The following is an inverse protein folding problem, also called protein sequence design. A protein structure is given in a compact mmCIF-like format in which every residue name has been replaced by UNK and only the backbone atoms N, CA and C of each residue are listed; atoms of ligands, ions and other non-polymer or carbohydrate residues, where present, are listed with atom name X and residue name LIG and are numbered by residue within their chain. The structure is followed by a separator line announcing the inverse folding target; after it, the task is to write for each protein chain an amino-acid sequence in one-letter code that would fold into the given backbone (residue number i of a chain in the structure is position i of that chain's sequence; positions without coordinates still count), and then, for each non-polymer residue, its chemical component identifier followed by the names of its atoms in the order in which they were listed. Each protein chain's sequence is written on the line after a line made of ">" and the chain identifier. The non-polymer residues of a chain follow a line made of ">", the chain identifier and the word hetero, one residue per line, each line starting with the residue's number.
data_IF_973946763602
#
_entry.id   IF_973946763602
#
_cell.length_a   1.000
_cell.length_b   1.000
_cell.length_c   1.000
_cell.angle_alpha   90.00
_cell.angle_beta   90.00
_cell.angle_gamma   90.00
#
_symmetry.space_group_name_H-M   'P 1'
#
loop_
_entity.id
_entity.type
_entity.pdbx_description
1 polymer ?
#
# COMPACT_ATOMS: atom_id res chain seq x y z
N UNK A 1 14.56 -8.27 12.40
CA UNK A 1 13.44 -8.29 11.80
C UNK A 1 13.15 -6.78 10.81
N UNK A 2 12.93 -6.77 9.86
CA UNK A 2 12.42 -5.54 9.14
C UNK A 2 11.07 -5.15 9.47
N UNK A 3 11.38 -3.69 9.72
CA UNK A 3 10.01 -2.86 9.83
C UNK A 3 9.75 -2.23 9.04
N UNK A 4 8.48 -2.15 8.77
CA UNK A 4 7.55 -1.12 7.35
C UNK A 4 7.32 -0.20 8.21
N UNK A 5 7.43 0.99 7.43
CA UNK A 5 6.80 2.32 7.86
C UNK A 5 6.27 2.92 6.46
N UNK A 6 4.93 3.06 6.54
CA UNK A 6 4.25 4.02 5.31
C UNK A 6 3.84 5.44 6.08
N UNK A 7 3.79 6.45 5.15
CA UNK A 7 3.20 7.38 5.37
C UNK A 7 2.53 8.52 4.52
N UNK A 8 1.60 9.16 3.86
CA UNK A 8 0.79 10.00 5.03
C UNK A 8 0.34 8.61 5.80
N UNK A 9 -0.86 8.57 6.96
CA UNK A 9 -1.43 7.56 7.91
C UNK A 9 -2.88 7.82 7.12
N UNK A 10 -3.32 8.67 6.88
CA UNK A 10 -4.54 9.13 6.10
C UNK A 10 -4.57 10.58 5.16
N UNK A 11 -5.29 10.58 4.54
CA UNK A 11 -5.00 11.86 3.47
C UNK A 11 -6.26 11.87 3.30
N UNK A 12 -7.35 12.95 2.98
CA UNK A 12 -8.43 13.14 1.86
C UNK A 12 -7.90 13.46 0.87
N UNK A 13 -8.86 13.11 0.04
CA UNK A 13 -8.66 13.04 -1.78
C UNK A 13 -10.15 13.70 -2.22
N UNK A 14 -10.21 13.93 -3.37
CA UNK A 14 -11.13 14.04 -4.30
C UNK A 14 -10.84 13.47 -5.26
N UNK A 15 -12.10 12.39 -5.98
CA UNK A 15 -12.07 11.57 -6.85
C UNK A 15 -11.31 12.69 -8.05
N UNK A 16 -10.56 12.00 -9.32
CA UNK A 16 -9.39 12.67 -10.02
C UNK A 16 -8.02 13.36 -9.62
N UNK A 17 -8.27 13.18 -8.45
CA UNK A 17 -7.04 13.52 -7.95
C UNK A 17 -5.59 12.51 -7.72
N UNK A 18 -4.37 12.41 -7.85
CA UNK A 18 -3.22 12.29 -7.98
C UNK A 18 -2.87 12.05 -6.47
N UNK A 19 -2.58 10.61 -6.19
CA UNK A 19 -1.85 10.52 -4.54
C UNK A 19 -0.54 9.45 -4.75
N UNK A 20 0.00 9.57 -3.54
CA UNK A 20 1.34 8.84 -3.59
C UNK A 20 1.42 8.94 -2.22
N UNK A 21 1.57 7.04 -2.10
CA UNK A 21 1.52 6.75 -0.92
C UNK A 21 2.95 6.12 -0.72
N UNK A 22 4.09 6.21 0.67
CA UNK A 22 5.26 5.74 0.75
C UNK A 22 5.41 4.49 1.57
N UNK A 23 6.41 3.64 1.66
CA UNK A 23 6.70 2.83 2.27
C UNK A 23 7.93 2.81 2.41
N UNK A 24 8.43 2.44 3.63
CA UNK A 24 9.82 2.33 3.90
C UNK A 24 10.44 1.14 4.79
N UNK A 25 11.28 0.70 4.29
CA UNK A 25 11.75 -0.87 4.92
C UNK A 25 12.77 0.00 5.98
N UNK A 26 13.22 -0.77 7.24
CA UNK A 26 14.06 -0.10 8.03
C UNK A 26 15.82 -1.06 7.85
N UNK A 27 15.66 -2.26 6.42
CA UNK A 27 16.80 -2.85 5.62
C UNK A 27 16.34 -3.35 4.30
N UNK A 28 17.33 -3.01 3.82
CA UNK A 28 17.07 -2.93 2.45
C UNK A 28 16.46 -4.60 2.22
N UNK A 29 15.30 -4.62 1.20
CA UNK A 29 14.65 -5.27 0.67
C UNK A 29 15.51 -6.49 -0.39
N UNK A 30 16.66 -5.97 -1.16
CA UNK A 30 16.94 -6.76 -2.19
C UNK A 30 17.42 -8.31 -1.54
N UNK A 31 16.41 -9.13 -2.52
CA UNK A 31 17.12 -10.62 -1.89
C UNK A 31 18.25 -11.10 -2.64
N UNK A 32 19.15 -11.85 -2.37
CA UNK A 32 20.45 -12.38 -2.72
C UNK A 32 20.17 -13.23 -4.08
N UNK A 33 19.22 -13.02 -4.87
CA UNK A 33 19.12 -12.84 -5.93
C UNK A 33 18.58 -11.65 -6.60
N UNK A 34 19.18 -10.80 -6.49
CA UNK A 34 18.90 -9.34 -6.93
C UNK A 34 17.46 -8.87 -6.82
N UNK A 35 16.07 -9.80 -6.58
CA UNK A 35 14.89 -9.43 -6.91
C UNK A 35 14.64 -8.43 -5.65
N UNK A 36 13.42 -7.48 -5.26
CA UNK A 36 13.00 -7.25 -4.19
C UNK A 36 11.25 -7.75 -3.92
N UNK A 37 10.93 -8.08 -3.27
CA UNK A 37 9.84 -8.74 -2.61
C UNK A 37 8.88 -7.62 -1.43
N UNK A 38 8.82 -6.70 -2.27
CA UNK A 38 7.69 -5.70 -2.05
C UNK A 38 6.40 -5.72 -2.53
N UNK A 39 5.56 -5.92 -2.07
CA UNK A 39 4.23 -5.72 -2.80
C UNK A 39 3.11 -4.88 -2.15
N UNK A 40 2.38 -4.30 -2.80
CA UNK A 40 1.07 -3.22 -2.59
C UNK A 40 -0.06 -3.55 -2.10
N UNK A 41 -0.84 -3.64 -1.39
CA UNK A 41 -2.27 -4.65 -1.16
C UNK A 41 -3.03 -3.36 -0.59
N UNK A 42 -4.43 -3.42 -1.21
CA UNK A 42 -5.54 -3.03 -0.73
C UNK A 42 -6.38 -3.59 0.06
N UNK A 43 -7.12 -2.94 1.29
CA UNK A 43 -8.22 -3.53 2.10
C UNK A 43 -9.58 -2.92 1.65
N UNK A 44 -10.66 -3.10 1.11
CA UNK A 44 -11.93 -2.33 1.14
C UNK A 44 -12.59 -2.68 2.25
N UNK A 45 -13.68 -2.22 2.64
CA UNK A 45 -14.15 -2.14 3.91
C UNK A 45 -15.17 -3.40 3.65
N UNK A 46 -14.98 -4.51 4.77
CA UNK A 46 -15.71 -5.95 4.84
C UNK A 46 -15.08 -6.71 3.44
N UNK A 47 -13.92 -6.42 3.32
CA UNK A 47 -13.06 -7.29 2.16
C UNK A 47 -11.74 -7.84 2.35
N UNK A 48 -11.63 -9.23 2.10
CA UNK A 48 -9.95 -9.71 1.99
C UNK A 48 -9.05 -8.59 1.23
N UNK A 49 -7.85 -8.28 1.58
CA UNK A 49 -7.05 -7.66 0.98
C UNK A 49 -6.35 -8.11 -0.55
N UNK A 50 -6.67 -6.86 -1.56
CA UNK A 50 -6.38 -7.99 -2.39
C UNK A 50 -5.22 -6.92 -2.96
N UNK A 51 -3.95 -8.04 -4.26
CA UNK A 51 -2.89 -7.58 -4.34
C UNK A 51 -2.81 -6.40 -5.64
N UNK A 52 -2.10 -5.52 -5.57
CA UNK A 52 -2.30 -4.15 -6.57
C UNK A 52 -1.07 -4.58 -7.15
N UNK A 53 -0.09 -4.21 -6.45
CA UNK A 53 1.57 -4.50 -6.95
C UNK A 53 2.20 -5.56 -6.76
N UNK A 54 2.99 -6.52 -7.50
CA UNK A 54 3.98 -7.32 -6.65
C UNK A 54 5.70 -6.85 -7.51
N UNK A 55 6.01 -7.47 -6.63
CA UNK A 55 7.92 -6.87 -6.76
C UNK A 55 8.06 -5.55 -7.56
N UNK A 56 7.94 -4.91 -6.53
CA UNK A 56 7.74 -3.17 -6.08
C UNK A 56 7.34 -2.78 -7.75
N UNK A 57 7.09 -2.56 -8.70
CA UNK A 57 6.78 -2.20 -9.91
C UNK A 57 5.42 -3.26 -11.05
N UNK A 58 5.52 -4.34 -10.79
CA UNK A 58 4.84 -4.92 -11.44
C UNK A 58 3.27 -5.00 -11.09
N UNK A 59 2.45 -4.30 -11.90
CA UNK A 59 1.16 -4.64 -11.93
C UNK A 59 0.35 -5.88 -11.71
N UNK A 60 -0.36 -6.37 -10.60
CA UNK A 60 -1.33 -7.84 -10.98
C UNK A 60 -2.31 -7.32 -12.07
N UNK A 61 -2.31 -8.84 -12.75
CA UNK A 61 -3.77 -9.26 -13.37
C UNK A 61 -5.25 -8.48 -13.07
N UNK A 62 -6.00 -7.19 -14.31
CA UNK A 62 -6.89 -6.62 -14.10
C UNK A 62 -7.36 -5.41 -13.11
N UNK A 63 -5.49 -4.93 -12.47
CA UNK A 63 -5.60 -4.21 -11.38
C UNK A 63 -5.59 -2.61 -12.23
N UNK A 64 -6.35 -2.03 -12.50
CA UNK A 64 -6.59 -0.36 -12.73
C UNK A 64 -5.12 0.02 -13.79
N UNK A 65 -5.18 0.79 -14.57
CA UNK A 65 -3.59 1.34 -14.70
C UNK A 65 -3.07 2.40 -14.37
N UNK A 66 -4.54 3.15 -13.38
CA UNK A 66 -3.94 4.22 -12.65
C UNK A 66 -3.01 3.97 -11.47
N UNK A 67 -2.70 2.64 -11.40
CA UNK A 67 -2.25 2.15 -10.22
C UNK A 67 -0.91 1.83 -10.66
N UNK A 68 0.57 2.24 -9.84
CA UNK A 68 1.78 2.27 -10.11
C UNK A 68 2.69 2.12 -8.96
N UNK A 69 3.69 1.29 -9.27
CA UNK A 69 4.86 1.17 -7.50
C UNK A 69 6.31 1.17 -7.98
N UNK A 70 6.60 2.27 -7.44
CA UNK A 70 8.07 2.69 -7.61
C UNK A 70 9.12 1.89 -6.72
N UNK A 71 10.31 2.37 -6.50
CA UNK A 71 10.67 2.32 -5.63
C UNK A 71 12.54 1.25 -5.39
N UNK A 72 13.16 1.36 -4.68
CA UNK A 72 14.28 0.60 -4.24
C UNK A 72 15.30 0.36 -2.96
N UNK A 73 15.68 -0.72 -2.92
CA UNK A 73 16.78 -0.91 -1.49
C UNK A 73 15.78 -0.30 0.02
N UNK A 74 15.16 0.53 0.15
CA UNK A 74 14.58 1.00 1.15
C UNK A 74 13.68 1.17 1.42
N UNK A 75 13.24 2.24 0.10
CA UNK A 75 12.53 3.55 -0.41
C UNK A 75 11.18 3.01 -1.20
N UNK A 76 10.17 2.79 -0.88
CA UNK A 76 9.21 2.25 -1.76
C UNK A 76 7.82 3.76 -2.05
N UNK A 77 7.16 3.56 -3.34
CA UNK A 77 6.23 4.30 -3.71
C UNK A 77 5.31 3.36 -4.37
N UNK A 78 3.52 3.71 -3.52
CA UNK A 78 2.59 3.92 -4.46
C UNK A 78 1.96 4.98 -5.01
N UNK A 79 1.77 5.19 -5.98
CA UNK A 79 1.22 6.13 -7.26
C UNK A 79 -0.14 5.87 -7.37
N UNK A 80 -1.25 6.38 -7.39
CA UNK A 80 -2.92 6.27 -8.22
C UNK A 80 -3.08 7.65 -8.57
N UNK A 81 -3.13 7.52 -10.42
CA UNK A 81 -2.79 8.57 -10.90
C UNK A 81 -4.32 9.60 -11.06
N UNK A 82 -5.29 8.88 -10.59
CA UNK A 82 -6.60 9.36 -10.48
C UNK A 82 -7.53 8.34 -9.46
N UNK A 83 -7.85 8.99 -8.55
CA UNK A 83 -8.42 8.50 -7.42
C UNK A 83 -9.81 8.46 -7.92
N UNK A 84 -10.18 6.86 -8.42
CA UNK A 84 -12.13 6.53 -8.17
C UNK A 84 -12.63 6.22 -6.82
N UNK A 85 -14.10 6.29 -6.69
CA UNK A 85 -14.31 5.80 -5.19
C UNK A 85 -14.35 4.21 -4.86
N UNK A 86 -14.20 3.06 -6.38
CA UNK A 86 -13.51 1.88 -5.62
C UNK A 86 -12.29 1.90 -5.09
N UNK A 87 -11.41 2.91 -5.03
CA UNK A 87 -10.03 2.95 -4.79
C UNK A 87 -9.99 3.24 -3.19
N UNK A 88 -11.01 3.51 -2.70
CA UNK A 88 -11.03 4.25 -1.05
C UNK A 88 -10.77 2.52 -0.14
N UNK A 89 -9.92 3.18 0.58
CA UNK A 89 -9.60 1.43 1.78
C UNK A 89 -8.26 1.78 2.22
N UNK A 90 -8.32 0.80 2.86
CA UNK A 90 -6.29 0.77 3.66
C UNK A 90 -5.66 0.36 2.80
N UNK A 91 -4.39 1.04 2.42
CA UNK A 91 -3.41 0.18 1.58
C UNK A 91 -2.49 -0.17 2.77
N UNK A 92 -1.18 -1.16 2.38
CA UNK A 92 -0.49 -2.07 2.90
C UNK A 92 0.76 -2.33 1.96
N UNK A 93 2.26 -1.73 2.51
CA UNK A 93 2.91 -2.72 1.83
C UNK A 93 3.07 -3.69 2.97
N UNK A 94 3.90 -5.05 2.12
CA UNK A 94 4.22 -6.03 2.49
C UNK A 94 5.43 -6.76 2.13
N UNK A 95 6.31 -7.26 3.05
CA UNK A 95 7.77 -7.47 2.60
C UNK A 95 7.61 -8.61 2.55
N UNK A 96 8.29 -9.84 1.95
CA UNK A 96 8.55 -10.85 1.75
C UNK A 96 10.24 -11.79 1.84
N UNK A 97 10.79 -10.70 1.68
CA UNK A 97 12.22 -10.80 1.51
C UNK A 97 12.81 -11.14 3.15
N UNK A 98 12.61 -10.73 3.92
CA UNK A 98 13.68 -11.11 5.49
C UNK A 98 11.85 -11.72 6.05
N UNK A 99 12.57 -12.71 7.30
CA UNK A 99 11.44 -13.60 8.25
C UNK A 99 11.56 -13.02 9.52
N UNK A 100 10.66 -12.50 10.19
CA UNK A 100 9.17 -12.96 9.74
C UNK A 100 8.89 -11.47 8.49
N UNK A 101 7.87 -12.26 7.60
CA UNK A 101 7.27 -11.58 6.72
C UNK A 101 6.41 -10.39 7.18
N UNK A 102 6.42 -8.97 7.23
CA UNK A 102 6.31 -8.46 7.43
C UNK A 102 5.13 -7.16 6.89
N UNK A 103 3.62 -6.77 7.46
CA UNK A 103 3.16 -5.78 7.32
C UNK A 103 3.31 -4.79 8.23
N UNK A 104 2.40 -3.65 7.79
CA UNK A 104 2.57 -2.96 8.96
C UNK A 104 1.85 -2.70 9.87
N UNK A 105 1.96 -2.73 10.91
CA UNK A 105 0.78 -2.82 12.93
C UNK A 105 0.19 -1.76 12.31
N UNK A 106 -0.92 -1.82 12.22
CA UNK A 106 -1.94 -0.61 12.53
C UNK A 106 -2.56 -1.46 13.28
N UNK A 107 -2.06 -0.26 14.39
CA UNK A 107 -3.55 -0.10 15.76
C UNK A 107 -4.27 -0.55 15.51
N UNK A 108 -4.96 -1.38 16.34
CA UNK A 108 -6.44 -2.35 16.04
C UNK A 108 -7.58 -1.59 16.40
N UNK A 109 -7.61 -0.65 15.57
CA UNK A 109 -9.14 -0.11 15.75
C UNK A 109 -9.88 0.67 14.56
N UNK A 110 -9.84 -0.70 13.86
CA UNK A 110 -9.93 -0.89 12.20
C UNK A 110 -11.66 -0.75 11.68
N UNK A 111 -12.65 -1.13 13.11
CA UNK A 111 -14.21 -1.19 12.27
C UNK A 111 -14.77 0.27 12.49
N UNK A 112 -14.13 1.15 12.85
CA UNK A 112 -14.52 2.83 12.97
C UNK A 112 -13.91 4.21 12.21
N UNK A 113 -12.60 3.07 11.70
CA UNK A 113 -12.08 4.15 10.90
C UNK A 113 -12.34 4.01 9.61
N UNK A 114 -12.71 2.77 8.92
CA UNK A 114 -13.24 2.32 7.50
C UNK A 114 -14.77 2.98 7.36
N UNK A 115 -15.53 3.59 8.07
CA UNK A 115 -16.50 3.52 7.75
C UNK A 115 -16.27 5.65 8.05
N UNK A 116 -15.82 5.94 8.93
CA UNK A 116 -15.18 7.33 8.69
C UNK A 116 -14.78 7.75 7.64
N UNK A 117 -14.09 6.60 6.80
CA UNK A 117 -12.83 6.93 5.68
C UNK A 117 -13.71 7.30 4.33
N UNK A 118 -14.93 6.60 3.95
CA UNK A 118 -15.95 6.22 3.14
C UNK A 118 -16.99 7.89 3.08
N UNK A 119 -17.08 8.13 4.35
CA UNK A 119 -17.91 9.24 4.65
C UNK A 119 -17.05 10.44 4.15
N UNK A 120 -16.04 10.87 4.05
CA UNK A 120 -14.91 11.31 3.62
C UNK A 120 -14.37 12.06 2.88
N UNK A 121 -14.21 10.72 1.97
CA UNK A 121 -13.27 10.40 0.93
C UNK A 121 -11.68 10.19 1.10
N UNK A 122 -11.21 9.45 2.64
CA UNK A 122 -10.25 9.39 3.13
C UNK A 122 -9.46 7.94 2.33
N UNK A 123 -8.12 8.29 2.25
CA UNK A 123 -7.50 6.88 1.81
C UNK A 123 -6.60 7.02 3.41
N UNK A 124 -6.35 5.52 3.64
CA UNK A 124 -5.74 5.04 4.77
C UNK A 124 -4.76 4.00 4.57
N UNK A 125 -3.88 3.99 5.62
CA UNK A 125 -2.47 3.20 5.08
C UNK A 125 -2.30 3.02 6.60
#
# INVERSE_FOLDING_TARGET
>A
DAVMTQTPRSMPVSFGDSVSISCKSSQSLVHSNGNTYMNWLLQKPGQSPELLIYKVSNRFSGVPDRFSGSGSGTDFTLKISRVDPEDLGIYYCLQHTHIPHTVIQTLTKTTSLLDVAQLQNILLI
#
